data_IF_434739130690
#
_entry.id   IF_434739130690
#
_cell.length_a   1.000
_cell.length_b   1.000
_cell.length_c   1.000
_cell.angle_alpha   90.00
_cell.angle_beta   90.00
_cell.angle_gamma   90.00
#
_symmetry.space_group_name_H-M   'P 1'
#
loop_
_entity.id
_entity.type
_entity.pdbx_description
1 polymer ?
#
# COMPACT_ATOMS: atom_id res chain seq x y z
N UNK A 1 4.01 18.59 20.80
CA UNK A 1 2.67 17.85 20.37
C UNK A 1 3.04 17.35 18.85
N UNK A 2 2.33 15.88 18.98
CA UNK A 2 2.50 15.48 17.47
C UNK A 2 1.63 16.43 16.66
N UNK A 3 2.01 17.36 15.47
CA UNK A 3 1.09 17.52 14.89
C UNK A 3 -0.23 16.50 13.56
N UNK A 4 -0.02 15.34 13.92
CA UNK A 4 -0.07 14.01 13.08
C UNK A 4 -1.33 13.63 13.86
N UNK A 5 -0.40 12.84 15.45
CA UNK A 5 -1.74 12.71 16.11
C UNK A 5 -2.63 13.46 16.61
N UNK A 6 -2.54 14.59 16.86
CA UNK A 6 -3.63 15.41 16.95
C UNK A 6 -4.59 15.92 16.24
N UNK A 7 -4.81 15.31 14.87
CA UNK A 7 -5.75 15.29 13.78
C UNK A 7 -6.93 14.61 14.39
N UNK A 8 -7.94 15.01 14.49
CA UNK A 8 -8.88 13.94 14.37
C UNK A 8 -9.35 13.01 12.92
N UNK A 9 -9.88 12.36 13.12
CA UNK A 9 -10.19 11.15 11.76
C UNK A 9 -11.85 10.78 11.73
N UNK A 10 -12.25 11.30 10.61
CA UNK A 10 -14.04 11.47 10.58
C UNK A 10 -14.35 9.76 10.15
N UNK A 11 -15.22 9.45 10.74
CA UNK A 11 -15.69 7.71 10.49
C UNK A 11 -16.77 8.32 9.21
N UNK A 12 -16.39 8.12 7.78
CA UNK A 12 -17.26 7.99 6.90
C UNK A 12 -17.79 6.29 6.44
N UNK A 13 -19.31 5.88 7.32
CA UNK A 13 -19.69 4.52 6.90
C UNK A 13 -18.67 3.70 6.86
N UNK A 14 -18.36 3.76 8.09
CA UNK A 14 -16.99 2.56 8.86
C UNK A 14 -17.42 3.09 10.22
N UNK A 15 -17.58 1.42 10.77
CA UNK A 15 -18.00 0.81 12.34
C UNK A 15 -16.27 0.95 12.61
N UNK A 16 -15.90 1.33 13.66
CA UNK A 16 -15.19 1.26 14.57
C UNK A 16 -15.16 0.34 16.21
N UNK A 17 -15.08 -0.61 15.98
CA UNK A 17 -15.20 -1.34 17.84
C UNK A 17 -13.78 -1.52 18.01
N UNK A 18 -13.37 -1.72 19.56
CA UNK A 18 -12.12 -1.51 20.73
C UNK A 18 -12.42 -2.57 21.33
N UNK A 19 -11.72 -3.87 21.21
CA UNK A 19 -11.68 -5.12 21.90
C UNK A 19 -10.72 -5.22 22.73
N UNK A 20 -10.14 -5.25 24.02
CA UNK A 20 -9.39 -5.73 24.57
C UNK A 20 -8.06 -4.42 24.21
N UNK A 21 -7.52 -5.13 23.56
CA UNK A 21 -5.78 -4.44 23.06
C UNK A 21 -5.66 -4.14 21.33
N UNK A 22 -7.00 -4.42 20.64
CA UNK A 22 -7.07 -4.14 19.37
C UNK A 22 -8.01 -3.42 18.35
N UNK A 23 -7.95 -2.89 17.85
CA UNK A 23 -8.87 -2.01 16.72
C UNK A 23 -9.60 -2.59 16.11
N UNK A 24 -11.01 -2.76 15.53
CA UNK A 24 -11.46 -3.47 14.97
C UNK A 24 -12.25 -2.34 13.70
N UNK A 25 -11.68 -2.56 13.37
CA UNK A 25 -12.55 -1.34 11.58
C UNK A 25 -12.98 -2.11 10.34
N UNK A 26 -14.65 -1.95 10.65
CA UNK A 26 -15.63 -2.79 9.50
C UNK A 26 -16.00 -1.40 8.42
N UNK A 27 -15.97 -1.87 7.21
CA UNK A 27 -16.57 -0.92 6.23
C UNK A 27 -16.84 -1.66 5.06
N UNK A 28 -17.55 -0.90 4.13
CA UNK A 28 -18.54 -1.50 2.79
C UNK A 28 -17.09 -2.70 2.15
N UNK A 29 -15.95 -2.93 2.01
CA UNK A 29 -14.88 -3.19 1.55
C UNK A 29 -14.20 -4.70 2.33
N UNK A 30 -14.62 -4.49 4.05
CA UNK A 30 -14.09 -5.62 4.37
C UNK A 30 -13.84 -5.38 6.16
N UNK A 31 -13.15 -6.02 6.75
CA UNK A 31 -12.59 -6.05 7.68
C UNK A 31 -11.19 -6.15 8.04
N UNK A 32 -10.54 -4.89 9.08
CA UNK A 32 -9.01 -4.49 9.18
C UNK A 32 -8.94 -4.49 11.09
N UNK A 33 -7.97 -5.23 11.08
CA UNK A 33 -7.81 -5.12 12.55
C UNK A 33 -6.35 -4.53 12.85
N UNK A 34 -6.20 -3.64 13.91
CA UNK A 34 -5.18 -2.94 14.37
C UNK A 34 -4.41 -3.41 15.50
N UNK A 35 -3.55 -3.64 15.84
CA UNK A 35 -2.82 -3.48 17.29
C UNK A 35 -2.69 -2.49 18.34
N UNK A 36 -3.62 -2.63 19.42
CA UNK A 36 -3.47 -0.89 20.09
C UNK A 36 -1.72 -1.28 20.63
N UNK A 37 -1.00 0.29 20.30
CA UNK A 37 0.58 0.57 21.20
C UNK A 37 0.36 0.68 22.30
N UNK A 38 1.07 0.48 23.84
CA UNK A 38 0.90 0.41 24.45
C UNK A 38 0.97 2.18 25.02
N UNK A 39 1.02 2.68 26.12
CA UNK A 39 0.37 4.11 25.95
C UNK A 39 -0.35 4.78 25.67
N UNK A 40 -1.10 4.54 24.69
CA UNK A 40 -2.07 5.20 23.62
C UNK A 40 -3.48 4.54 24.41
N UNK A 41 -4.63 6.03 24.20
CA UNK A 41 -6.08 5.22 24.54
C UNK A 41 -6.66 5.90 23.33
N UNK A 42 -7.74 5.07 22.86
CA UNK A 42 -8.68 5.79 21.59
C UNK A 42 -9.97 5.95 22.14
N UNK A 43 -10.41 7.73 21.76
CA UNK A 43 -11.87 8.09 21.83
C UNK A 43 -12.57 7.76 20.67
N UNK A 44 -14.05 7.10 20.76
CA UNK A 44 -14.89 7.03 19.95
C UNK A 44 -15.65 8.02 20.74
N UNK A 45 -16.35 9.47 19.28
CA UNK A 45 -17.32 9.99 19.80
C UNK A 45 -18.15 9.99 18.48
N UNK A 46 -19.34 9.43 18.65
CA UNK A 46 -20.24 9.50 17.11
C UNK A 46 -19.54 8.81 15.98
N UNK A 47 -18.85 10.39 15.09
CA UNK A 47 -18.43 10.27 14.08
C UNK A 47 -16.95 9.99 14.02
N UNK A 48 -16.38 10.80 15.29
CA UNK A 48 -14.92 11.23 14.77
C UNK A 48 -14.13 10.78 16.52
N UNK A 49 -13.02 10.24 15.64
CA UNK A 49 -12.08 9.28 16.43
C UNK A 49 -11.20 10.01 16.81
N UNK A 50 -10.27 10.25 18.06
CA UNK A 50 -9.54 11.19 18.40
C UNK A 50 -8.46 9.88 19.63
N UNK A 51 -7.39 10.18 19.23
CA UNK A 51 -6.45 9.58 19.94
C UNK A 51 -5.78 10.48 21.16
N UNK A 52 -5.70 9.48 22.17
CA UNK A 52 -4.94 10.47 23.49
C UNK A 52 -3.65 9.74 24.16
N UNK A 53 -2.82 10.09 24.19
CA UNK A 53 -1.47 9.36 25.26
C UNK A 53 -1.64 9.95 26.60
N UNK A 54 -0.81 9.02 27.24
CA UNK A 54 -1.07 8.75 28.55
C UNK A 54 -0.16 9.38 28.76
N UNK A 55 0.98 9.32 28.30
CA UNK A 55 2.39 10.00 28.63
C UNK A 55 2.96 10.66 27.59
N UNK A 56 3.96 11.79 28.19
CA UNK A 56 4.76 12.38 27.45
C UNK A 56 6.36 11.79 26.73
N UNK A 57 6.68 10.62 26.97
CA UNK A 57 7.58 9.95 26.77
C UNK A 57 7.91 10.00 25.07
N UNK A 58 9.34 10.17 24.39
CA UNK A 58 9.51 10.21 23.22
C UNK A 58 9.10 8.53 22.21
N UNK A 59 8.97 7.70 23.03
CA UNK A 59 8.18 6.39 22.54
C UNK A 59 6.31 6.63 22.36
N UNK A 60 5.79 7.32 23.30
CA UNK A 60 4.20 6.99 23.54
C UNK A 60 3.89 8.34 22.54
N UNK A 61 4.54 9.38 22.26
CA UNK A 61 4.92 10.55 21.11
C UNK A 61 5.14 9.83 19.23
N UNK A 62 5.57 9.06 19.47
CA UNK A 62 5.74 8.08 17.87
C UNK A 62 4.97 7.55 18.23
N UNK A 63 4.40 6.29 19.29
CA UNK A 63 3.02 5.58 18.82
C UNK A 63 1.88 6.29 18.62
N UNK A 64 1.46 7.52 19.25
CA UNK A 64 0.69 8.31 19.08
C UNK A 64 0.54 8.81 17.23
N UNK A 65 1.35 9.21 17.26
CA UNK A 65 1.44 9.67 15.31
C UNK A 65 1.51 8.11 14.70
N UNK A 66 2.28 7.43 14.98
CA UNK A 66 1.67 5.83 13.85
C UNK A 66 0.17 5.42 14.41
N UNK A 67 -0.05 5.12 15.56
CA UNK A 67 -1.72 4.71 15.13
C UNK A 67 -2.48 5.41 14.38
N UNK A 68 -2.48 6.81 14.93
CA UNK A 68 -3.46 7.86 14.22
C UNK A 68 -3.51 7.34 12.39
N UNK A 69 -2.16 7.18 11.92
CA UNK A 69 -1.96 7.38 10.36
C UNK A 69 -2.21 5.64 10.24
N UNK A 70 -2.35 5.10 10.59
CA UNK A 70 -2.46 3.04 10.49
C UNK A 70 -4.13 3.21 10.77
N UNK A 71 -5.02 4.27 11.53
CA UNK A 71 -6.60 3.62 11.68
C UNK A 71 -6.82 4.86 10.70
N UNK A 72 -6.23 5.83 10.17
CA UNK A 72 -6.61 6.42 9.05
C UNK A 72 -6.36 5.67 7.90
N UNK A 73 -5.68 5.24 7.11
CA UNK A 73 -5.37 4.35 6.34
C UNK A 73 -5.99 2.99 6.03
N UNK A 74 -6.59 2.38 7.44
CA UNK A 74 -7.30 1.45 7.48
C UNK A 74 -9.24 1.85 7.60
N UNK A 75 -9.51 3.08 7.75
CA UNK A 75 -10.62 3.90 7.50
C UNK A 75 -11.08 4.06 5.52
N UNK A 76 -9.87 4.59 5.24
CA UNK A 76 -9.84 4.60 4.68
C UNK A 76 -9.61 3.69 2.96
N UNK A 77 -8.76 2.15 3.51
CA UNK A 77 -8.76 0.98 3.09
C UNK A 77 -10.72 0.53 2.78
N UNK A 78 -10.89 0.89 4.29
CA UNK A 78 -12.11 -0.21 4.23
C UNK A 78 -13.41 0.09 3.48
N UNK A 79 -13.55 1.66 3.25
CA UNK A 79 -14.24 2.82 2.64
C UNK A 79 -13.81 2.34 1.18
N UNK A 80 -12.83 2.87 0.37
CA UNK A 80 -12.44 3.11 -0.71
C UNK A 80 -11.79 2.15 -1.29
N UNK A 81 -10.65 1.58 -0.43
CA UNK A 81 -9.72 0.28 -1.21
C UNK A 81 -8.77 1.50 -1.51
N UNK A 82 -7.51 0.71 -2.10
CA UNK A 82 -6.03 1.00 -2.17
C UNK A 82 -6.14 0.50 -3.81
N UNK A 83 -6.05 1.47 -4.82
CA UNK A 83 -5.60 0.86 -6.00
C UNK A 83 -4.21 1.46 -6.31
N UNK A 84 -3.35 0.29 -7.31
CA UNK A 84 -2.47 1.49 -7.94
C UNK A 84 -2.11 0.47 -9.01
N UNK A 85 -1.93 1.43 -9.96
CA UNK A 85 -1.50 1.46 -11.69
C UNK A 85 0.14 0.87 -11.42
N UNK A 86 0.22 -0.13 -12.30
CA UNK A 86 1.69 -0.18 -12.92
C UNK A 86 1.75 -0.57 -14.06
N UNK A 87 2.69 -0.30 -14.62
CA UNK A 87 3.04 -0.45 -16.09
C UNK A 87 4.42 -1.15 -16.38
N UNK A 88 4.39 -2.01 -17.30
CA UNK A 88 5.47 -2.38 -18.05
C UNK A 88 6.61 -1.72 -19.14
N UNK A 89 7.64 -1.52 -19.02
CA UNK A 89 8.03 -1.02 -19.99
C UNK A 89 9.43 -1.47 -20.58
N UNK A 90 9.40 -2.09 -21.82
CA UNK A 90 10.67 -2.62 -22.38
C UNK A 90 9.86 -3.30 -23.29
N UNK A 91 10.83 -3.70 -24.66
CA UNK A 91 10.57 -4.48 -25.94
C UNK A 91 10.23 -5.52 -25.44
N UNK A 92 8.85 -6.30 -25.72
CA UNK A 92 8.90 -7.94 -24.99
C UNK A 92 8.61 -8.43 -24.17
N UNK A 93 8.48 -6.91 -23.23
CA UNK A 93 7.83 -6.79 -21.58
C UNK A 93 6.50 -7.27 -21.71
N UNK A 94 5.76 -8.34 -20.86
CA UNK A 94 4.37 -9.20 -21.20
C UNK A 94 4.00 -9.26 -19.81
N UNK A 95 2.74 -8.75 -18.93
CA UNK A 95 2.17 -9.56 -18.39
C UNK A 95 1.00 -10.31 -18.22
N UNK A 96 0.89 -11.48 -17.09
CA UNK A 96 -0.06 -12.19 -17.73
C UNK A 96 -1.16 -12.60 -16.45
N UNK A 97 -2.22 -12.09 -16.57
CA UNK A 97 -2.94 -13.17 -15.29
C UNK A 97 -3.28 -14.84 -15.36
N UNK A 98 -2.92 -15.55 -14.53
CA UNK A 98 -2.81 -17.09 -14.55
C UNK A 98 -3.42 -17.17 -13.27
N UNK A 99 -4.94 -17.78 -13.05
CA UNK A 99 -5.47 -17.56 -11.77
C UNK A 99 -5.59 -16.48 -11.00
N UNK A 100 -5.23 -16.19 -9.71
CA UNK A 100 -4.91 -15.31 -9.15
C UNK A 100 -3.61 -15.08 -8.92
N UNK A 101 -2.56 -15.31 -9.68
CA UNK A 101 -1.28 -15.08 -9.98
C UNK A 101 -1.04 -14.23 -11.16
N UNK A 102 0.27 -13.24 -11.05
CA UNK A 102 0.82 -12.64 -12.18
C UNK A 102 1.96 -13.23 -12.58
N UNK A 103 1.89 -13.77 -14.21
CA UNK A 103 3.20 -14.39 -14.66
C UNK A 103 3.76 -13.00 -15.43
N UNK A 104 4.82 -12.30 -15.38
CA UNK A 104 6.18 -11.32 -16.06
C UNK A 104 6.58 -11.94 -17.22
N UNK A 105 6.97 -12.03 -18.07
CA UNK A 105 7.93 -11.97 -19.39
C UNK A 105 8.76 -10.92 -19.16
N UNK A 106 9.99 -10.13 -18.73
CA UNK A 106 11.13 -9.81 -18.00
C UNK A 106 11.91 -9.60 -19.05
N UNK A 107 11.91 -10.46 -20.20
CA UNK A 107 13.58 -10.71 -20.81
C UNK A 107 14.82 -11.73 -20.37
N UNK A 108 13.88 -12.25 -19.32
CA UNK A 108 14.55 -13.59 -18.56
C UNK A 108 14.57 -14.80 -19.24
N UNK A 109 15.26 -16.11 -19.33
CA UNK A 109 14.90 -17.09 -20.07
C UNK A 109 13.51 -17.66 -19.38
N UNK A 110 13.22 -17.76 -18.16
CA UNK A 110 12.14 -17.90 -17.81
C UNK A 110 10.73 -16.72 -17.82
N UNK A 111 9.77 -17.12 -17.96
CA UNK A 111 8.41 -16.15 -17.39
C UNK A 111 8.71 -16.16 -15.76
N UNK A 112 8.47 -15.12 -15.14
CA UNK A 112 8.67 -14.85 -13.55
C UNK A 112 7.11 -14.84 -13.24
N UNK A 113 7.02 -15.83 -12.40
CA UNK A 113 5.54 -15.98 -11.90
C UNK A 113 5.59 -15.32 -9.94
N UNK A 114 4.40 -14.58 -10.30
CA UNK A 114 4.00 -13.81 -8.84
C UNK A 114 2.95 -14.27 -7.87
N UNK A 115 3.13 -15.09 -6.98
CA UNK A 115 1.84 -15.31 -6.70
C UNK A 115 1.31 -14.55 -5.32
N UNK A 116 -0.25 -14.20 -5.41
CA UNK A 116 -1.06 -13.34 -4.88
C UNK A 116 -1.23 -13.84 -3.41
N UNK A 117 -0.49 -12.56 -2.64
CA UNK A 117 -0.63 -12.62 -1.24
C UNK A 117 -2.65 -12.49 -0.79
N UNK A 118 -2.86 -13.41 0.32
CA UNK A 118 -3.96 -13.18 0.68
C UNK A 118 -5.17 -11.66 0.97
N UNK A 119 -5.77 -11.31 0.45
CA UNK A 119 -6.23 -9.74 0.84
C UNK A 119 -5.86 -8.83 -0.42
N UNK A 120 -5.03 -9.33 -1.32
CA UNK A 120 -4.93 -8.36 -2.77
C UNK A 120 -5.44 -9.44 -4.26
N UNK A 121 -5.71 -8.72 -5.08
CA UNK A 121 -6.77 -8.61 -5.96
C UNK A 121 -5.36 -7.73 -7.44
N UNK A 122 -5.03 -8.48 -8.49
CA UNK A 122 -4.82 -8.29 -9.85
C UNK A 122 -5.52 -8.01 -10.49
N UNK A 123 -5.63 -6.92 -11.79
CA UNK A 123 -6.29 -7.02 -12.79
C UNK A 123 -5.08 -6.57 -13.81
N UNK A 124 -5.52 -7.10 -14.87
CA UNK A 124 -4.51 -6.76 -15.92
C UNK A 124 -5.25 -6.20 -16.95
N UNK A 125 -4.78 -5.47 -17.84
CA UNK A 125 -5.30 -4.25 -18.33
C UNK A 125 -4.46 -4.26 -20.17
N UNK A 126 -4.76 -5.11 -21.35
CA UNK A 126 -3.41 -5.49 -22.26
C UNK A 126 -2.38 -6.06 -21.42
N UNK A 127 -1.29 -5.70 -22.21
CA UNK A 127 -0.22 -6.52 -21.99
C UNK A 127 0.94 -5.95 -21.53
N UNK A 128 0.76 -4.99 -21.13
CA UNK A 128 1.75 -4.17 -20.55
C UNK A 128 1.43 -3.46 -18.90
N UNK A 129 0.05 -2.91 -18.87
CA UNK A 129 -0.07 -2.60 -17.57
C UNK A 129 -1.41 -3.43 -16.62
N UNK A 130 -1.07 -3.43 -15.49
CA UNK A 130 -1.74 -4.02 -14.55
C UNK A 130 -1.66 -3.18 -13.48
N UNK A 131 -2.88 -3.24 -12.51
CA UNK A 131 -3.59 -3.00 -10.90
C UNK A 131 -3.57 -3.95 -9.91
N UNK A 132 -3.49 -3.24 -8.67
CA UNK A 132 -2.61 -4.15 -7.52
C UNK A 132 -3.78 -3.38 -6.73
N UNK A 133 -4.93 -3.74 -5.82
CA UNK A 133 -5.95 -3.43 -5.01
C UNK A 133 -5.81 -4.65 -3.53
N UNK A 134 -5.88 -3.77 -2.91
CA UNK A 134 -6.49 -4.04 -1.37
C UNK A 134 -7.01 -3.46 -0.54
N UNK A 135 -7.37 -3.90 0.60
CA UNK A 135 -7.89 -3.16 1.83
C UNK A 135 -6.95 -2.65 2.94
N UNK A 136 -5.53 -2.96 2.79
CA UNK A 136 -4.53 -2.76 3.72
C UNK A 136 -3.29 -2.27 2.71
N UNK A 137 -3.10 -0.89 3.22
CA UNK A 137 -2.24 -0.26 2.28
C UNK A 137 -0.89 -0.33 2.30
N UNK A 138 -0.50 -1.10 3.71
CA UNK A 138 0.91 -1.68 4.11
C UNK A 138 1.10 -3.16 3.31
N UNK A 139 0.44 -3.70 3.01
CA UNK A 139 0.48 -4.83 2.35
C UNK A 139 0.57 -4.85 0.21
N UNK A 140 -0.19 -3.66 -0.04
CA UNK A 140 -0.49 -3.82 -1.51
C UNK A 140 0.90 -2.99 -1.78
N UNK A 141 1.58 -1.58 -0.47
CA UNK A 141 2.75 -0.79 -0.67
C UNK A 141 4.13 -2.37 -0.99
N UNK A 142 3.59 -3.38 -0.07
CA UNK A 142 5.12 -4.09 -0.09
C UNK A 142 4.67 -4.97 -1.49
N UNK A 143 3.22 -5.19 -1.31
CA UNK A 143 3.39 -6.26 -3.41
C UNK A 143 3.75 -5.36 -4.14
N UNK A 144 3.49 -4.05 -3.88
CA UNK A 144 4.05 -3.37 -5.89
C UNK A 144 5.82 -3.17 -5.64
N UNK A 145 6.16 -2.70 -4.25
CA UNK A 145 7.78 -2.68 -3.92
C UNK A 145 8.34 -4.56 -4.41
N UNK A 146 7.99 -5.46 -4.23
CA UNK A 146 8.26 -6.85 -4.64
C UNK A 146 8.05 -7.18 -5.70
N UNK A 147 7.14 -6.72 -6.74
CA UNK A 147 7.03 -6.64 -8.27
C UNK A 147 7.90 -5.87 -8.67
N UNK A 148 8.32 -4.57 -8.34
CA UNK A 148 9.01 -3.80 -9.05
C UNK A 148 10.50 -4.08 -8.49
N UNK A 149 10.94 -5.10 -7.58
CA UNK A 149 12.05 -5.58 -7.66
C UNK A 149 12.87 -6.43 -9.02
N UNK A 150 11.60 -7.27 -9.28
CA UNK A 150 11.30 -8.31 -10.49
C UNK A 150 12.26 -7.93 -11.30
N UNK A 151 12.14 -6.73 -11.49
CA UNK A 151 12.75 -5.50 -12.42
C UNK A 151 13.20 -4.61 -12.80
N UNK A 152 14.34 -4.05 -12.00
CA UNK A 152 14.43 -2.62 -11.32
C UNK A 152 14.49 -1.96 -12.92
N UNK A 153 13.87 -0.31 -12.51
CA UNK A 153 14.19 0.31 -13.65
C UNK A 153 15.61 0.73 -13.99
N UNK A 154 15.82 0.33 -15.14
CA UNK A 154 16.94 1.54 -16.01
C UNK A 154 17.02 2.80 -16.36
N UNK A 155 18.03 3.60 -15.48
CA UNK A 155 18.43 4.45 -16.08
C UNK A 155 18.69 5.14 -17.05
N UNK A 156 19.33 4.35 -18.32
CA UNK A 156 19.97 4.31 -19.41
C UNK A 156 18.81 4.58 -20.63
N UNK A 157 18.27 3.08 -21.22
CA UNK A 157 17.22 2.62 -21.93
C UNK A 157 15.93 2.75 -21.24
N UNK A 158 15.42 2.93 -19.79
CA UNK A 158 14.39 3.51 -19.14
C UNK A 158 13.09 1.76 -19.07
N UNK A 159 14.08 1.04 -19.26
CA UNK A 159 13.15 -0.02 -19.21
C UNK A 159 12.99 -0.82 -17.86
N UNK A 160 11.87 -1.73 -17.57
CA UNK A 160 11.91 -2.40 -16.10
C UNK A 160 10.24 -1.95 -16.09
N UNK A 161 9.93 -2.18 -14.26
CA UNK A 161 8.22 -1.63 -13.81
C UNK A 161 8.41 -0.38 -13.14
N UNK A 162 6.76 0.14 -13.26
CA UNK A 162 6.67 1.21 -13.00
C UNK A 162 5.28 1.60 -12.58
N UNK A 163 5.32 2.12 -11.53
CA UNK A 163 3.57 2.91 -10.82
C UNK A 163 3.37 3.75 -12.21
N UNK A 164 2.12 4.35 -12.44
CA UNK A 164 1.72 5.26 -13.27
C UNK A 164 1.97 6.23 -12.67
N UNK A 165 2.40 6.95 -13.62
CA UNK A 165 3.35 9.09 -13.37
C UNK A 165 4.09 8.76 -12.42
N UNK A 166 4.98 7.57 -13.02
CA UNK A 166 6.44 7.53 -12.19
C UNK A 166 7.27 8.19 -13.64
N UNK A 167 8.11 8.98 -13.46
CA UNK A 167 8.97 9.69 -14.12
C UNK A 167 10.49 9.19 -13.57
N UNK A 168 11.33 8.72 -14.74
CA UNK A 168 12.62 8.67 -14.32
C UNK A 168 13.65 9.76 -15.16
N UNK A 169 14.49 10.26 -14.52
CA UNK A 169 15.72 11.14 -15.02
C UNK A 169 16.68 9.72 -15.66
N UNK A 170 16.65 10.04 -17.16
CA UNK A 170 17.21 9.50 -18.17
C UNK A 170 18.90 10.16 -18.12
N UNK A 171 19.59 9.15 -17.74
CA UNK A 171 21.08 9.62 -17.87
C UNK A 171 21.72 9.33 -19.47
N UNK A 172 22.30 9.80 -19.67
CA UNK A 172 22.78 9.99 -21.13
C UNK A 172 24.28 9.04 -21.18
N UNK A 173 24.09 7.90 -22.03
CA UNK A 173 25.62 6.80 -22.24
C UNK A 173 26.35 7.78 -22.19
N UNK A 174 27.75 6.84 -22.50
CA UNK A 174 28.95 7.20 -23.10
C UNK A 174 28.74 7.25 -24.62
N UNK A 175 28.98 8.40 -25.04
CA UNK A 175 28.84 8.87 -27.01
C UNK A 175 30.00 8.06 -27.16
N UNK A 176 30.41 6.98 -27.86
CA UNK A 176 31.63 6.84 -28.39
C UNK A 176 31.81 7.95 -29.78
N UNK A 177 32.68 8.90 -29.37
CA UNK A 177 33.38 9.33 -30.41
C UNK A 177 34.04 8.36 -31.33
#
# INVERSE_FOLDING_TARGET
>A
MSRVGSKPIKLKDVKLTLEDNEIIIEGKKGKLVIQLLSGIDVNIAEDIVTIIRKNDNKQTKANHGLIRSLINNAVTGVSEGYKYNMFLKGIGYRVQKKGNNLEFSLGYSHPVVYDSPEGVEFNVEGQDKFSVSSINKQLIGQVCSEIKRLRRKDSYKGKGIYYEGEVIRKKQGKSVK
#
